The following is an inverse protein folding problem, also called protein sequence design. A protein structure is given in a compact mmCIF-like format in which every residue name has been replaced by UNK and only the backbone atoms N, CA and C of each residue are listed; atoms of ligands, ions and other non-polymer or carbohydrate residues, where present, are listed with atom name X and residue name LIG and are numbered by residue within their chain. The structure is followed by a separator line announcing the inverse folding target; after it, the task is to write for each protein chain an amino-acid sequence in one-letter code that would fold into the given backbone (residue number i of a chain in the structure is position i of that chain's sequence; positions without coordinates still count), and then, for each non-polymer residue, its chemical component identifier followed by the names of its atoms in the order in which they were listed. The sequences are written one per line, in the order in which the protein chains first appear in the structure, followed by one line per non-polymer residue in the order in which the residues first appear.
data_IF_574595927954
#
_entry.id   IF_574595927954
#
_cell.length_a   1.000
_cell.length_b   1.000
_cell.length_c   1.000
_cell.angle_alpha   90.00
_cell.angle_beta   90.00
_cell.angle_gamma   90.00
#
_symmetry.space_group_name_H-M   'P 1'
#
loop_
_entity.id
_entity.type
_entity.pdbx_description
1 polymer ?
#
# COMPACT_ATOMS: atom_id res chain seq x y z
N UNK A 1 68.43 16.73 16.14
CA UNK A 1 67.26 16.94 15.30
C UNK A 1 65.84 15.78 15.51
N UNK A 2 64.70 16.09 16.48
CA UNK A 2 63.65 15.63 16.65
C UNK A 2 62.98 16.74 16.77
N UNK A 3 62.00 16.81 15.49
CA UNK A 3 60.91 18.10 16.08
C UNK A 3 60.21 18.12 14.78
N UNK A 4 58.97 17.34 14.35
CA UNK A 4 58.22 17.38 13.10
C UNK A 4 57.65 16.29 13.10
N UNK A 5 56.30 16.00 13.73
CA UNK A 5 55.57 14.91 13.53
C UNK A 5 54.38 15.51 14.16
N UNK A 6 53.96 16.09 14.90
CA UNK A 6 52.49 16.24 15.69
C UNK A 6 51.58 17.21 15.04
N UNK A 7 52.13 17.93 13.98
CA UNK A 7 51.27 19.26 13.08
C UNK A 7 50.44 18.58 12.24
N UNK A 8 50.86 17.00 11.81
CA UNK A 8 50.07 16.77 10.74
C UNK A 8 48.63 15.82 11.08
N UNK A 9 49.02 15.55 12.33
CA UNK A 9 47.67 14.57 12.66
C UNK A 9 46.41 15.45 13.34
N UNK A 10 46.62 16.27 13.34
CA UNK A 10 45.44 17.64 13.67
C UNK A 10 44.36 18.24 12.89
N UNK A 11 45.46 18.26 11.37
CA UNK A 11 44.96 18.79 10.21
C UNK A 11 44.17 17.86 9.68
N UNK A 12 44.05 16.81 9.56
CA UNK A 12 43.88 15.57 9.00
C UNK A 12 42.49 15.35 10.18
N UNK A 13 42.90 15.68 11.06
CA UNK A 13 41.40 15.07 12.43
C UNK A 13 40.47 16.44 12.16
N UNK A 14 40.88 18.09 12.21
CA UNK A 14 39.63 18.84 11.62
C UNK A 14 38.94 18.86 10.06
N UNK A 15 39.80 18.46 9.44
CA UNK A 15 39.46 17.93 8.34
C UNK A 15 38.06 17.02 8.28
N UNK A 16 38.19 15.53 8.90
CA UNK A 16 37.04 14.46 8.73
C UNK A 16 36.07 15.11 10.10
N UNK A 17 36.16 15.90 10.97
CA UNK A 17 35.11 16.43 11.95
C UNK A 17 34.18 17.67 10.38
N UNK A 18 34.96 18.19 10.09
CA UNK A 18 34.44 19.61 9.34
C UNK A 18 33.79 18.55 8.07
N UNK A 19 33.68 17.40 7.12
CA UNK A 19 33.13 16.76 6.58
C UNK A 19 32.06 15.79 7.27
N UNK A 20 31.88 15.44 8.00
CA UNK A 20 31.09 14.45 9.31
C UNK A 20 29.81 15.80 9.28
N UNK A 21 30.46 17.31 9.67
CA UNK A 21 29.40 18.48 10.22
C UNK A 21 28.63 18.67 8.71
N UNK A 22 29.51 18.73 8.00
CA UNK A 22 28.82 19.35 6.60
C UNK A 22 28.07 18.18 6.13
N UNK A 23 28.34 16.58 6.19
CA UNK A 23 27.04 14.90 5.16
C UNK A 23 26.32 15.50 6.92
N UNK A 24 26.28 15.65 8.13
CA UNK A 24 25.54 15.59 9.09
C UNK A 24 23.85 16.44 8.54
N UNK A 25 24.88 17.95 8.26
CA UNK A 25 23.53 19.09 8.22
C UNK A 25 23.25 18.91 6.53
N UNK A 26 23.50 18.32 5.93
CA UNK A 26 23.11 17.86 4.52
C UNK A 26 21.60 16.79 4.63
N UNK A 27 22.05 15.93 5.58
CA UNK A 27 20.94 14.35 6.02
C UNK A 27 19.76 15.18 7.03
N UNK A 28 20.13 16.95 7.80
CA UNK A 28 19.57 16.91 8.64
C UNK A 28 18.39 17.78 7.85
N UNK A 29 19.20 18.69 6.22
CA UNK A 29 18.37 19.66 5.96
C UNK A 29 17.00 18.95 4.70
N UNK A 30 18.23 17.48 3.93
CA UNK A 30 16.73 17.09 3.54
C UNK A 30 16.12 16.23 4.15
N UNK A 31 15.74 15.85 5.46
CA UNK A 31 14.67 15.76 6.44
C UNK A 31 13.94 16.59 6.45
N UNK A 32 13.81 17.77 6.64
CA UNK A 32 12.69 18.52 7.15
C UNK A 32 12.50 19.20 5.39
N UNK A 33 13.12 19.28 4.36
CA UNK A 33 12.62 19.27 3.20
C UNK A 33 11.86 18.25 2.73
N UNK A 34 11.98 16.67 2.89
CA UNK A 34 11.25 15.61 2.61
C UNK A 34 9.90 16.11 3.66
N UNK A 35 10.00 15.70 4.95
CA UNK A 35 8.75 16.33 5.90
C UNK A 35 8.16 17.27 5.02
N UNK A 36 8.48 17.86 4.90
CA UNK A 36 7.54 19.62 3.94
C UNK A 36 6.85 19.13 2.75
N UNK A 37 7.43 18.34 2.04
CA UNK A 37 6.69 17.63 0.65
C UNK A 37 5.58 16.62 0.68
N UNK A 38 6.11 15.86 1.34
CA UNK A 38 5.10 14.72 2.08
C UNK A 38 3.87 15.24 2.96
N UNK A 39 3.83 16.01 3.88
CA UNK A 39 2.68 17.16 4.62
C UNK A 39 1.86 17.72 3.63
N UNK A 40 2.63 18.19 2.68
CA UNK A 40 1.60 18.91 1.63
C UNK A 40 1.05 17.91 0.56
N UNK A 41 2.17 17.12 -0.12
CA UNK A 41 1.21 16.00 -0.58
C UNK A 41 -0.17 15.61 0.04
N UNK A 42 0.13 15.15 1.08
CA UNK A 42 -0.94 14.48 2.19
C UNK A 42 -2.26 15.51 2.70
N UNK A 43 -1.69 16.61 2.26
CA UNK A 43 -2.97 17.67 2.71
C UNK A 43 -3.31 18.14 1.49
N UNK A 44 -3.05 18.03 0.32
CA UNK A 44 -3.72 17.95 -1.01
C UNK A 44 -4.75 17.24 -1.13
N UNK A 45 -3.91 15.62 -0.62
CA UNK A 45 -5.08 14.36 -1.09
C UNK A 45 -6.53 14.49 -0.01
N UNK A 46 -5.69 14.64 1.16
CA UNK A 46 -6.79 14.66 1.97
C UNK A 46 -8.09 15.99 1.82
N UNK A 47 -7.53 16.95 1.38
CA UNK A 47 -8.04 18.23 1.20
C UNK A 47 -9.29 18.21 -0.47
N UNK A 48 -9.02 17.04 -1.68
CA UNK A 48 -9.51 16.79 -1.88
C UNK A 48 -10.52 16.25 -1.83
N UNK A 49 -10.59 14.88 -1.19
CA UNK A 49 -11.15 14.00 -0.52
C UNK A 49 -12.24 14.78 0.35
N UNK A 50 -11.89 15.90 1.19
CA UNK A 50 -12.81 16.53 2.00
C UNK A 50 -13.50 17.43 1.22
N UNK A 51 -13.37 17.98 -0.09
CA UNK A 51 -13.74 18.49 -0.87
C UNK A 51 -15.27 17.72 -1.47
N UNK A 52 -14.70 16.37 -2.20
CA UNK A 52 -15.99 15.64 -2.50
C UNK A 52 -16.15 14.63 -1.98
N UNK A 53 -16.34 15.00 -0.58
CA UNK A 53 -16.85 14.30 0.49
C UNK A 53 -18.36 13.93 0.94
N UNK A 54 -19.24 15.42 0.43
CA UNK A 54 -20.71 15.51 0.40
C UNK A 54 -21.23 15.11 -0.74
N UNK A 55 -20.42 14.96 -1.90
CA UNK A 55 -20.92 14.66 -2.84
C UNK A 55 -20.92 13.41 -3.60
N UNK A 56 -19.83 12.40 -3.00
CA UNK A 56 -19.67 10.94 -2.44
C UNK A 56 -21.00 10.66 -1.62
N UNK A 57 -21.20 11.24 -0.71
CA UNK A 57 -21.97 10.54 0.68
C UNK A 57 -23.62 10.99 -0.35
N UNK A 58 -23.70 12.14 -1.06
CA UNK A 58 -25.03 11.96 -1.81
C UNK A 58 -24.94 10.65 -2.70
N UNK A 59 -24.51 10.70 -3.63
CA UNK A 59 -23.75 9.53 -4.98
C UNK A 59 -24.46 8.03 -3.66
N UNK A 60 -24.22 7.89 -2.68
CA UNK A 60 -24.40 6.56 -1.69
C UNK A 60 -26.05 6.58 -1.41
N UNK A 61 -26.52 7.90 -1.12
CA UNK A 61 -27.55 7.90 -0.72
C UNK A 61 -28.86 7.72 -2.35
N UNK A 62 -28.24 7.34 -3.22
CA UNK A 62 -29.23 7.33 -4.56
C UNK A 62 -29.51 6.41 -4.44
N UNK A 63 -29.05 5.12 -4.30
CA UNK A 63 -29.21 3.60 -4.13
C UNK A 63 -30.65 3.63 -3.71
N UNK A 64 -31.70 2.21 -3.71
CA UNK A 64 -33.03 2.02 -3.44
C UNK A 64 -32.50 1.32 -2.30
N UNK A 65 -32.55 1.65 -0.98
CA UNK A 65 -32.45 1.46 0.48
C UNK A 65 -32.78 -0.32 0.48
N UNK A 66 -31.89 -1.10 1.24
CA UNK A 66 -32.28 -2.55 1.31
C UNK A 66 -32.05 -3.55 0.25
N UNK A 67 -31.30 -2.72 -1.38
CA UNK A 67 -31.48 -3.66 -2.44
C UNK A 67 -29.77 -4.01 -2.27
N UNK A 68 -29.39 -5.06 -3.10
CA UNK A 68 -28.06 -5.57 -3.08
C UNK A 68 -26.90 -4.43 -3.34
N UNK A 69 -27.03 -3.45 -4.05
CA UNK A 69 -26.55 -2.65 -4.86
C UNK A 69 -25.93 -1.53 -3.89
N UNK A 70 -27.29 -1.33 -2.88
CA UNK A 70 -27.46 -0.49 -1.72
C UNK A 70 -26.22 -1.41 -0.58
N UNK A 71 -26.25 -2.28 0.18
CA UNK A 71 -25.67 -3.21 0.40
C UNK A 71 -24.22 -3.32 0.23
N UNK A 72 -23.72 -3.49 -0.93
CA UNK A 72 -22.65 -3.47 -1.49
C UNK A 72 -22.08 -2.25 -1.59
N UNK A 73 -22.31 -0.89 -1.90
CA UNK A 73 -22.06 0.16 -1.81
C UNK A 73 -21.54 0.81 -0.04
N UNK A 74 -22.62 0.32 0.47
CA UNK A 74 -22.71 0.80 2.04
C UNK A 74 -21.65 0.16 3.18
N UNK A 75 -21.34 -0.61 3.11
CA UNK A 75 -20.00 -1.39 3.14
C UNK A 75 -19.14 -0.84 2.47
N UNK A 76 -18.76 -0.07 1.50
CA UNK A 76 -17.19 0.43 1.04
C UNK A 76 -17.25 1.68 1.80
N UNK A 77 -18.22 2.13 2.04
CA UNK A 77 -18.57 3.41 1.74
C UNK A 77 -18.10 3.93 3.89
N UNK A 78 -18.77 2.71 4.50
CA UNK A 78 -18.38 3.00 6.20
C UNK A 78 -17.30 2.39 6.31
N UNK A 79 -15.94 1.78 5.64
CA UNK A 79 -14.70 1.38 5.42
C UNK A 79 -13.99 3.21 4.83
N UNK A 80 -14.49 3.81 4.24
CA UNK A 80 -13.96 4.79 3.51
C UNK A 80 -14.38 6.04 4.87
N UNK A 81 -15.45 6.15 5.45
CA UNK A 81 -16.00 7.12 6.63
C UNK A 81 -14.82 6.57 7.94
N UNK A 82 -14.73 5.34 8.33
CA UNK A 82 -13.74 5.11 9.35
C UNK A 82 -12.27 5.60 8.83
N UNK A 83 -11.65 5.55 7.53
CA UNK A 83 -10.49 5.66 7.03
C UNK A 83 -10.71 7.25 7.26
N UNK A 84 -11.26 7.78 6.55
CA UNK A 84 -11.41 8.99 6.91
C UNK A 84 -11.24 9.93 8.15
N UNK A 85 -12.36 9.78 8.94
CA UNK A 85 -11.96 9.90 10.69
C UNK A 85 -10.61 9.69 11.28
N UNK A 86 -10.15 8.25 10.87
CA UNK A 86 -8.49 7.60 11.13
C UNK A 86 -7.43 8.88 10.83
N UNK A 87 -7.47 9.25 9.60
CA UNK A 87 -7.08 10.39 9.16
C UNK A 87 -7.43 12.04 9.67
N UNK A 88 -8.65 11.84 9.57
CA UNK A 88 -8.87 13.79 10.81
C UNK A 88 -8.13 12.96 11.85
N UNK A 89 -7.92 12.34 12.68
CA UNK A 89 -7.86 11.98 14.22
C UNK A 89 -5.94 12.28 13.64
N UNK A 90 -5.51 11.86 12.94
CA UNK A 90 -3.66 11.48 12.23
C UNK A 90 -3.44 13.06 12.24
N UNK A 91 -4.10 14.17 11.63
CA UNK A 91 -3.77 15.11 10.95
C UNK A 91 -3.95 16.42 12.21
N UNK A 92 -4.83 16.06 13.38
CA UNK A 92 -5.19 16.66 14.24
C UNK A 92 -4.19 16.62 15.63
N UNK A 93 -3.46 15.39 15.40
CA UNK A 93 -2.25 14.79 16.00
C UNK A 93 -0.70 15.70 15.60
N UNK A 94 -0.47 15.12 14.17
CA UNK A 94 0.34 16.45 13.84
C UNK A 94 0.59 17.62 13.97
N UNK A 95 -0.02 18.36 13.95
CA UNK A 95 -0.84 19.63 14.18
C UNK A 95 0.61 20.49 12.93
N UNK A 96 1.07 21.78 13.07
CA UNK A 96 1.37 22.16 12.25
C UNK A 96 3.17 22.34 13.02
N UNK A 97 3.92 22.11 12.65
CA UNK A 97 5.67 21.66 12.70
C UNK A 97 6.02 23.06 13.00
N UNK A 98 6.48 23.60 13.40
CA UNK A 98 7.14 24.62 13.72
C UNK A 98 8.39 25.19 13.72
N UNK A 99 9.62 26.08 12.53
CA UNK A 99 11.21 25.99 12.49
C UNK A 99 11.45 24.70 12.33
N UNK A 100 12.29 24.69 13.59
CA UNK A 100 13.30 23.37 13.99
C UNK A 100 12.48 22.09 14.08
N UNK A 101 11.21 21.86 14.50
CA UNK A 101 10.32 20.95 14.12
C UNK A 101 10.44 19.71 12.84
N UNK A 102 10.37 20.49 11.92
CA UNK A 102 10.44 19.66 10.92
C UNK A 102 11.12 18.89 10.74
N UNK A 103 12.54 19.27 11.38
CA UNK A 103 14.07 18.39 10.92
C UNK A 103 13.81 17.01 12.14
N UNK A 104 13.10 17.16 13.03
CA UNK A 104 13.22 16.10 13.61
C UNK A 104 13.02 14.39 13.16
N UNK A 105 13.25 13.24 13.69
CA UNK A 105 12.77 12.45 12.97
C UNK A 105 11.36 11.35 13.19
N UNK A 106 10.67 12.03 14.21
CA UNK A 106 9.38 11.98 14.73
C UNK A 106 8.63 12.79 13.59
N UNK A 107 8.61 13.65 13.46
CA UNK A 107 7.94 14.55 12.23
C UNK A 107 8.23 14.01 10.47
N UNK A 108 9.40 13.53 10.41
CA UNK A 108 9.01 13.11 9.23
C UNK A 108 8.66 11.68 8.74
N UNK A 109 8.60 10.51 10.08
CA UNK A 109 7.80 9.70 10.32
C UNK A 109 6.43 9.72 10.42
N UNK A 110 6.22 10.99 11.23
CA UNK A 110 4.25 10.93 11.12
C UNK A 110 4.32 11.67 9.53
N UNK A 111 4.67 12.41 9.02
CA UNK A 111 4.63 13.57 7.14
C UNK A 111 4.65 12.17 6.54
N UNK A 112 5.40 10.95 6.63
CA UNK A 112 5.64 9.78 6.03
C UNK A 112 4.15 8.97 5.99
N UNK A 113 3.36 8.55 7.72
CA UNK A 113 2.37 8.28 7.48
C UNK A 113 1.19 8.89 7.28
N UNK A 114 1.19 10.09 7.50
CA UNK A 114 -0.07 10.96 6.92
C UNK A 114 -0.10 10.91 5.68
N UNK A 115 1.62 11.18 4.54
CA UNK A 115 1.46 11.20 3.11
C UNK A 115 0.44 9.36 2.31
N UNK A 116 0.82 8.70 3.64
CA UNK A 116 0.57 7.07 3.07
C UNK A 116 -1.10 6.55 3.21
N UNK A 117 -1.25 7.97 4.58
CA UNK A 117 -2.89 7.22 4.78
C UNK A 117 -3.93 8.24 4.03
N UNK A 118 -3.32 9.62 3.94
CA UNK A 118 -4.12 10.35 3.04
C UNK A 118 -4.23 10.00 1.24
N UNK A 119 -2.98 9.69 0.93
CA UNK A 119 -3.22 8.62 -0.65
C UNK A 119 -4.49 7.46 -0.63
N UNK A 120 -4.14 6.28 -0.08
CA UNK A 120 -5.22 5.56 0.36
C UNK A 120 -6.75 6.37 0.52
N UNK A 121 -6.73 6.93 1.23
CA UNK A 121 -8.38 7.74 1.51
C UNK A 121 -8.32 8.19 0.17
N UNK A 122 -7.70 8.98 -0.24
CA UNK A 122 -8.23 9.15 -1.91
C UNK A 122 -8.43 8.17 -2.81
N UNK A 123 -7.43 7.05 -3.07
CA UNK A 123 -8.00 5.90 -3.86
C UNK A 123 -8.98 5.40 -3.70
N UNK A 124 -9.21 5.58 -1.67
CA UNK A 124 -10.88 4.53 -1.62
C UNK A 124 -11.82 5.65 -1.85
N UNK A 125 -12.28 6.89 -2.52
CA UNK A 125 -12.86 8.04 -2.87
C UNK A 125 -12.96 7.27 -3.96
N UNK A 126 -12.16 7.25 -4.99
CA UNK A 126 -12.18 6.53 -6.21
C UNK A 126 -13.22 5.73 -6.24
N UNK A 127 -12.45 4.25 -5.55
CA UNK A 127 -13.24 3.41 -5.22
C UNK A 127 -14.79 3.49 -5.06
N UNK A 128 -15.03 4.41 -4.40
CA UNK A 128 -16.61 4.26 -4.31
C UNK A 128 -17.27 4.70 -5.16
N UNK A 129 -16.99 6.03 -5.92
CA UNK A 129 -17.26 6.53 -6.96
C UNK A 129 -17.32 5.64 -8.18
N UNK A 130 -16.29 4.54 -8.52
CA UNK A 130 -16.17 3.54 -9.37
C UNK A 130 -16.95 2.25 -9.59
N UNK A 131 -16.87 2.32 -7.89
CA UNK A 131 -18.51 1.39 -7.51
C UNK A 131 -19.74 1.85 -7.93
N UNK A 132 -20.20 2.80 -7.65
CA UNK A 132 -21.42 3.51 -7.97
C UNK A 132 -21.14 3.68 -9.72
N UNK A 133 -20.31 4.07 -10.31
CA UNK A 133 -20.35 4.15 -11.98
C UNK A 133 -20.55 2.48 -12.63
N UNK A 134 -20.02 1.21 -11.73
CA UNK A 134 -20.37 0.04 -12.19
C UNK A 134 -21.52 -0.55 -11.75
N UNK A 135 -22.50 -0.13 -10.30
CA UNK A 135 -23.93 -0.61 -10.20
C UNK A 135 -24.50 -0.01 -11.30
N UNK A 136 -24.45 1.31 -11.57
CA UNK A 136 -25.73 1.82 -12.30
C UNK A 136 -25.08 1.50 -13.90
N UNK A 137 -23.99 0.53 -14.19
CA UNK A 137 -23.68 0.37 -15.80
C UNK A 137 -23.59 1.60 -16.73
N UNK A 138 -22.69 2.36 -16.11
CA UNK A 138 -22.50 4.07 -17.01
C UNK A 138 -22.08 3.24 -18.02
N UNK A 139 -21.97 4.52 -19.03
CA UNK A 139 -21.22 4.01 -20.45
C UNK A 139 -19.29 3.73 -20.68
N UNK A 140 -19.13 3.61 -19.14
CA UNK A 140 -17.58 3.82 -18.89
C UNK A 140 -17.40 2.42 -17.92
N UNK A 141 -18.54 1.69 -17.60
CA UNK A 141 -18.65 0.63 -16.85
C UNK A 141 -17.33 -0.27 -17.23
N UNK A 142 -16.80 -0.94 -18.15
CA UNK A 142 -16.31 -1.71 -18.41
C UNK A 142 -14.62 -1.11 -18.55
N UNK A 143 -14.05 -0.04 -18.40
CA UNK A 143 -13.53 0.79 -18.53
C UNK A 143 -13.51 0.61 -16.17
N UNK A 144 -14.13 0.90 -15.67
CA UNK A 144 -14.19 1.17 -14.33
C UNK A 144 -13.65 -0.68 -13.26
N UNK A 145 -14.55 -1.50 -14.02
CA UNK A 145 -14.39 -3.19 -14.27
C UNK A 145 -13.36 -3.72 -13.94
N UNK A 146 -12.18 -2.99 -15.25
CA UNK A 146 -10.89 -3.30 -15.51
C UNK A 146 -10.19 -2.63 -14.05
N UNK A 147 -10.60 -2.07 -13.72
CA UNK A 147 -9.93 -0.87 -12.57
C UNK A 147 -10.29 -1.28 -11.28
N UNK A 148 -11.11 -2.16 -11.29
CA UNK A 148 -11.51 -3.04 -9.80
C UNK A 148 -11.34 -3.96 -9.57
N UNK A 149 -10.78 -4.77 -11.04
CA UNK A 149 -9.91 -6.04 -11.17
C UNK A 149 -8.48 -5.83 -10.89
N UNK A 150 -7.73 -4.96 -11.07
CA UNK A 150 -6.10 -4.56 -11.14
C UNK A 150 -5.61 -5.04 -9.90
N UNK A 151 -5.88 -4.43 -8.66
CA UNK A 151 -5.90 -4.71 -7.39
C UNK A 151 -5.11 -6.39 -6.87
N UNK A 152 -7.16 -7.30 -7.42
CA UNK A 152 -6.88 -8.70 -7.09
C UNK A 152 -5.67 -9.31 -8.27
N UNK A 153 -5.67 -8.88 -9.54
CA UNK A 153 -4.73 -9.61 -10.43
C UNK A 153 -3.14 -9.21 -10.04
N UNK A 154 -3.34 -7.92 -9.76
CA UNK A 154 -1.16 -7.84 -9.31
C UNK A 154 -1.17 -8.79 -8.15
N UNK A 155 -2.41 -8.88 -6.66
CA UNK A 155 -1.79 -9.48 -5.93
C UNK A 155 -1.75 -11.39 -6.56
N UNK A 156 -2.69 -11.46 -7.67
CA UNK A 156 -2.33 -12.83 -8.22
C UNK A 156 -0.89 -13.49 -8.85
N UNK A 157 -0.46 -12.22 -9.63
CA UNK A 157 1.04 -11.60 -10.10
C UNK A 157 2.03 -11.83 -8.32
N UNK A 158 1.69 -10.99 -8.07
CA UNK A 158 2.25 -11.14 -6.53
C UNK A 158 2.58 -12.48 -6.18
N UNK A 159 1.78 -13.54 -5.94
CA UNK A 159 1.60 -14.99 -5.05
C UNK A 159 1.96 -15.84 -6.80
N UNK A 160 2.62 -15.47 -7.68
CA UNK A 160 3.15 -16.11 -8.81
C UNK A 160 4.88 -16.09 -8.59
N UNK A 161 5.27 -14.62 -8.51
CA UNK A 161 6.59 -14.79 -8.12
C UNK A 161 7.11 -14.96 -7.24
N UNK A 162 6.04 -15.05 -5.83
CA UNK A 162 6.58 -15.19 -4.62
C UNK A 162 6.90 -17.18 -4.74
N UNK A 163 6.10 -18.08 -5.50
CA UNK A 163 6.36 -18.88 -5.81
C UNK A 163 7.08 -19.41 -6.46
N UNK A 164 7.58 -18.55 -7.97
CA UNK A 164 8.70 -18.50 -8.63
C UNK A 164 9.96 -18.67 -7.88
N UNK A 165 10.18 -17.97 -6.97
CA UNK A 165 11.02 -17.29 -5.89
C UNK A 165 11.26 -18.83 -5.04
N UNK A 166 10.53 -19.02 -4.76
CA UNK A 166 10.45 -19.90 -3.62
C UNK A 166 10.79 -21.73 -4.40
N UNK A 167 10.11 -21.94 -5.08
CA UNK A 167 10.65 -23.21 -6.07
C UNK A 167 11.94 -23.46 -6.22
N UNK A 168 12.57 -22.34 -6.44
CA UNK A 168 14.16 -22.39 -6.56
C UNK A 168 14.85 -22.75 -5.54
N UNK A 169 14.85 -22.41 -4.32
CA UNK A 169 15.17 -22.70 -2.98
C UNK A 169 14.56 -23.79 -2.22
N UNK A 170 14.02 -25.16 -2.54
CA UNK A 170 13.49 -26.40 -2.51
C UNK A 170 12.38 -26.01 -1.30
N UNK A 171 11.63 -24.75 -0.68
CA UNK A 171 10.98 -24.61 -0.17
C UNK A 171 9.69 -25.49 0.69
N UNK A 172 9.62 -26.53 0.31
CA UNK A 172 8.68 -27.57 0.38
C UNK A 172 6.88 -26.46 0.09
N UNK A 173 6.94 -25.13 -0.94
CA UNK A 173 5.38 -25.05 -1.53
C UNK A 173 5.38 -26.17 -2.34
N UNK A 174 4.17 -26.36 -2.26
CA UNK A 174 3.39 -27.52 -3.39
C UNK A 174 3.43 -26.22 -4.64
N UNK A 175 4.77 -25.94 -5.13
CA UNK A 175 4.19 -24.61 -6.65
C UNK A 175 3.62 -25.00 -7.16
N UNK A 176 3.53 -26.39 -7.77
CA UNK A 176 2.29 -26.69 -9.05
C UNK A 176 0.83 -26.23 -8.52
N UNK A 177 0.24 -26.76 -7.37
CA UNK A 177 -0.66 -26.48 -6.61
C UNK A 177 -1.49 -24.68 -6.26
N UNK A 178 -0.40 -24.65 -6.03
CA UNK A 178 -0.44 -22.77 -5.81
C UNK A 178 -0.62 -22.05 -7.44
N UNK A 179 0.28 -23.04 -8.49
CA UNK A 179 0.09 -21.89 -9.66
C UNK A 179 -1.35 -22.45 -10.60
N UNK A 180 -1.62 -23.54 -10.37
CA UNK A 180 -3.14 -24.39 -10.62
C UNK A 180 -4.19 -23.65 -9.88
N UNK A 181 -4.26 -23.32 -8.72
CA UNK A 181 -4.93 -22.54 -8.34
C UNK A 181 -4.85 -20.68 -8.69
N UNK A 182 -4.05 -20.28 -9.15
CA UNK A 182 -3.54 -18.91 -9.45
C UNK A 182 -4.25 -18.85 -10.79
N UNK A 183 -3.90 -19.87 -12.00
CA UNK A 183 -4.71 -20.31 -13.11
C UNK A 183 -6.17 -20.08 -13.02
N UNK A 184 -6.67 -21.17 -11.68
CA UNK A 184 -7.94 -21.26 -11.77
C UNK A 184 -9.14 -19.66 -11.28
N UNK A 185 -8.25 -19.09 -10.36
CA UNK A 185 -8.88 -17.72 -9.77
C UNK A 185 -8.57 -17.00 -11.43
N UNK A 186 -7.50 -16.56 -12.18
CA UNK A 186 -7.51 -15.68 -13.71
C UNK A 186 -8.97 -16.46 -14.57
N UNK A 187 -9.16 -17.33 -14.55
CA UNK A 187 -10.22 -18.45 -15.64
C UNK A 187 -11.48 -17.36 -15.04
N UNK A 188 -11.48 -17.87 -13.72
CA UNK A 188 -12.53 -17.33 -12.75
C UNK A 188 -13.04 -15.64 -13.29
N UNK A 189 -12.20 -14.83 -12.97
CA UNK A 189 -11.89 -13.58 -13.36
C UNK A 189 -12.63 -13.02 -14.80
N UNK A 190 -11.98 -13.93 -15.62
CA UNK A 190 -12.45 -13.89 -17.27
C UNK A 190 -13.70 -14.25 -17.14
N UNK A 191 -14.55 -15.68 -16.58
CA UNK A 191 -15.47 -16.28 -16.69
C UNK A 191 -16.66 -14.49 -16.18
N UNK A 192 -16.53 -14.04 -15.23
CA UNK A 192 -17.00 -13.11 -14.76
C UNK A 192 -17.07 -12.20 -15.38
N UNK A 193 -16.32 -11.85 -15.93
CA UNK A 193 -15.93 -10.76 -16.98
C UNK A 193 -17.32 -10.91 -17.97
N UNK A 194 -17.34 -12.03 -18.74
CA UNK A 194 -17.94 -12.45 -20.20
C UNK A 194 -19.39 -12.63 -19.32
N UNK A 195 -19.59 -13.00 -18.51
CA UNK A 195 -21.31 -13.06 -17.38
C UNK A 195 -21.78 -11.87 -17.56
N UNK A 196 -21.11 -10.88 -17.16
CA UNK A 196 -21.15 -9.47 -16.76
C UNK A 196 -21.54 -8.44 -18.52
N UNK A 197 -20.41 -9.17 -19.03
CA UNK A 197 -20.61 -8.68 -20.67
C UNK A 197 -22.06 -8.59 -21.61
N UNK A 198 -22.47 -10.38 -21.35
CA UNK A 198 -23.81 -11.00 -21.56
C UNK A 198 -24.58 -10.41 -21.05
N UNK A 199 -24.48 -9.82 -20.16
CA UNK A 199 -26.12 -10.05 -18.85
C UNK A 199 -26.28 -10.61 -18.08
N UNK A 200 -25.81 -11.87 -18.18
CA UNK A 200 -25.71 -13.12 -17.62
C UNK A 200 -25.87 -13.00 -15.99
N UNK A 201 -25.19 -11.74 -15.48
CA UNK A 201 -25.08 -11.47 -13.91
C UNK A 201 -24.88 -9.89 -13.69
N UNK A 202 -25.66 -9.77 -12.94
CA UNK A 202 -26.19 -8.37 -12.38
C UNK A 202 -24.71 -7.60 -10.69
N UNK A 203 -24.46 -6.50 -12.07
CA UNK A 203 -23.43 -5.66 -11.54
C UNK A 203 -22.78 -6.18 -9.78
N UNK A 204 -24.04 -5.74 -8.79
CA UNK A 204 -24.01 -6.12 -7.38
C UNK A 204 -23.01 -7.82 -7.01
N UNK A 205 -24.04 -8.50 -8.11
CA UNK A 205 -23.28 -9.83 -7.47
C UNK A 205 -21.82 -9.90 -8.10
N UNK A 206 -21.57 -9.44 -9.23
CA UNK A 206 -20.12 -9.39 -10.00
C UNK A 206 -18.95 -8.66 -8.96
N UNK A 207 -19.81 -7.77 -8.17
CA UNK A 207 -18.96 -6.90 -7.43
C UNK A 207 -18.85 -7.95 -5.70
N UNK A 208 -19.82 -8.96 -5.33
CA UNK A 208 -19.85 -9.13 -4.46
C UNK A 208 -18.46 -10.65 -4.70
N UNK A 209 -18.91 -11.21 -6.23
CA UNK A 209 -17.91 -12.48 -6.61
C UNK A 209 -16.09 -11.90 -6.57
N UNK A 210 -16.11 -10.67 -6.84
CA UNK A 210 -14.63 -9.62 -7.23
C UNK A 210 -14.22 -9.99 -5.75
N UNK A 211 -15.01 -9.65 -4.80
CA UNK A 211 -14.86 -9.05 -3.68
C UNK A 211 -14.60 -10.59 -2.50
N UNK A 212 -14.94 -11.52 -3.10
CA UNK A 212 -14.90 -13.01 -2.35
C UNK A 212 -13.67 -13.22 -2.96
N UNK A 213 -13.04 -12.93 -4.21
CA UNK A 213 -11.84 -13.68 -5.06
C UNK A 213 -10.94 -13.07 -4.55
N UNK A 214 -10.71 -11.08 -4.30
CA UNK A 214 -9.91 -10.35 -3.48
C UNK A 214 -9.63 -11.29 -2.30
N UNK A 215 -10.34 -11.27 -1.67
CA UNK A 215 -10.16 -12.00 -0.02
C UNK A 215 -9.47 -13.53 -0.45
N UNK A 216 -9.93 -14.38 -0.97
CA UNK A 216 -8.89 -15.69 -0.89
C UNK A 216 -7.34 -15.56 -1.78
N UNK A 217 -7.31 -14.12 -2.66
CA UNK A 217 -6.08 -14.14 -2.65
C UNK A 217 -5.05 -13.38 -1.69
N UNK A 218 -5.73 -12.81 -0.99
CA UNK A 218 -5.21 -12.03 0.24
C UNK A 218 -4.40 -13.14 1.36
N UNK A 219 -5.80 -14.03 1.38
CA UNK A 219 -5.19 -15.02 2.24
C UNK A 219 -4.28 -15.70 1.98
N UNK A 220 -4.42 -16.37 0.45
CA UNK A 220 -3.05 -17.07 0.09
C UNK A 220 -1.78 -16.36 -0.21
N UNK A 221 -1.54 -15.27 -0.93
CA UNK A 221 -0.65 -14.32 -0.52
C UNK A 221 -0.19 -14.04 0.69
N UNK A 222 -0.48 -13.72 1.95
CA UNK A 222 -0.07 -13.71 2.87
C UNK A 222 0.42 -15.33 3.64
N UNK A 223 -0.65 -16.36 3.08
CA UNK A 223 0.02 -17.32 3.72
C UNK A 223 1.63 -18.13 3.29
N UNK A 224 1.63 -18.01 1.87
CA UNK A 224 3.01 -17.95 1.11
C UNK A 224 4.14 -16.97 1.46
N UNK A 225 3.38 -15.92 1.73
CA UNK A 225 4.54 -14.77 2.16
C UNK A 225 5.47 -15.23 3.42
N UNK A 226 4.50 -15.75 4.80
CA UNK A 226 5.27 -16.37 5.97
C UNK A 226 5.90 -18.11 5.35
N UNK A 227 5.21 -18.46 5.02
CA UNK A 227 5.68 -20.00 4.35
C UNK A 227 7.50 -19.84 4.46
N UNK A 228 7.73 -18.40 2.88
CA UNK A 228 8.50 -17.80 2.31
C UNK A 228 9.99 -17.49 3.37
N UNK A 229 9.18 -16.90 4.67
CA UNK A 229 10.19 -15.79 5.64
C UNK A 229 10.43 -17.20 6.50
N UNK A 230 9.57 -17.88 6.75
CA UNK A 230 10.27 -18.92 7.68
C UNK A 230 10.99 -20.18 7.32
N UNK A 231 11.16 -19.84 6.06
CA UNK A 231 11.78 -21.56 5.35
C UNK A 231 13.59 -20.24 5.24
N UNK A 232 13.17 -18.89 4.41
CA UNK A 232 14.81 -17.70 4.41
C UNK A 232 15.03 -17.89 5.84
N UNK A 233 14.27 -17.60 6.86
CA UNK A 233 14.97 -17.77 8.88
C UNK A 233 15.51 -19.11 9.41
N UNK A 234 14.70 -20.33 8.88
CA UNK A 234 16.00 -21.38 8.69
C UNK A 234 17.17 -21.55 7.67
N UNK A 235 17.09 -21.27 6.62
CA UNK A 235 18.17 -21.14 5.98
C UNK A 235 19.54 -20.18 6.35
N UNK A 236 18.67 -19.46 7.61
CA UNK A 236 19.92 -18.68 7.76
C UNK A 236 20.39 -18.50 9.16
N UNK A 237 19.70 -19.59 9.80
CA UNK A 237 19.96 -20.31 11.11
C UNK A 237 21.19 -21.31 10.38
N UNK A 238 21.21 -22.22 9.87
CA UNK A 238 21.99 -23.35 9.39
C UNK A 238 23.22 -22.75 8.93
N UNK A 239 23.00 -21.36 8.32
CA UNK A 239 24.58 -20.78 7.93
C UNK A 239 25.10 -20.29 8.93
N UNK A 240 24.37 -19.97 10.13
CA UNK A 240 25.11 -19.28 11.25
C UNK A 240 25.89 -20.00 12.28
N UNK A 241 25.08 -21.31 11.92
CA UNK A 241 25.55 -22.62 12.84
C UNK A 241 26.48 -23.57 12.02
N UNK A 242 27.27 -22.80 10.76
CA UNK A 242 28.28 -23.84 10.27
C UNK A 242 29.33 -22.96 10.46
N UNK A 243 28.74 -22.12 10.01
CA UNK A 243 30.16 -20.34 10.67
C UNK A 243 30.59 -20.60 11.74
N UNK A 244 29.98 -21.02 12.51
CA UNK A 244 30.65 -20.85 14.39
C UNK A 244 31.12 -22.73 14.90
N UNK A 245 30.99 -23.40 13.94
CA UNK A 245 31.95 -24.55 13.62
C UNK A 245 33.22 -24.62 13.04
N UNK A 246 33.74 -23.52 12.13
CA UNK A 246 35.17 -23.69 11.67
C UNK A 246 35.92 -22.28 11.96
#
# INVERSE_FOLDING_TARGET
PYGMTVSGIGVVGAGVLCVAGVVRLVIYCRRGLSARRRARAAARSYAQVTYDYDSTALRVGTLEPGSLESRQLAQRYQRFEAEYDDVARAWNRFGEPRGIDWFSKSVQHEALELERRSTALDDGDDVIVDTVSMLTMSPTWEQVWGKLQEPVLENLRSVTRMVRSAGRRRSGLHVEAVQNWVGHQNRRLGELTNSLDQGEIIPAAALAELDRISRLVATVETAVARRRDVVANAAAATSTATAARV
#
